data_IF_633883802249
#
_entry.id   IF_633883802249
#
_cell.length_a   1.000
_cell.length_b   1.000
_cell.length_c   1.000
_cell.angle_alpha   90.00
_cell.angle_beta   90.00
_cell.angle_gamma   90.00
#
_symmetry.space_group_name_H-M   'P 1'
#
loop_
_entity.id
_entity.type
_entity.pdbx_description
1 polymer ?
#
# COMPACT_ATOMS: atom_id res chain seq x y z
N UNK A 1 -2.06 4.29 12.99
CA UNK A 1 -1.41 5.40 14.51
C UNK A 1 -2.38 5.29 15.44
N UNK A 2 -2.14 4.89 16.72
CA UNK A 2 -2.53 5.24 17.92
C UNK A 2 -1.46 6.07 19.14
N UNK A 3 -2.27 6.98 19.26
CA UNK A 3 -1.29 8.03 20.34
C UNK A 3 0.38 7.55 19.62
N UNK A 4 0.50 7.86 18.49
CA UNK A 4 1.50 8.16 18.04
C UNK A 4 2.61 6.84 17.83
N UNK A 5 1.86 5.70 18.18
CA UNK A 5 2.45 4.21 18.21
C UNK A 5 1.83 3.22 16.69
N UNK A 6 2.88 3.09 15.81
CA UNK A 6 2.08 1.44 15.06
C UNK A 6 1.27 0.67 16.40
N UNK A 7 0.73 0.30 15.32
CA UNK A 7 -0.84 -0.37 15.80
C UNK A 7 0.09 -1.97 14.94
N UNK A 8 0.09 -1.71 14.09
CA UNK A 8 0.15 -3.46 12.80
C UNK A 8 0.40 -2.80 11.84
N UNK A 9 1.44 -3.43 11.22
CA UNK A 9 2.27 -2.99 9.55
C UNK A 9 1.02 -4.36 8.71
N UNK A 10 1.52 -4.31 7.54
CA UNK A 10 0.59 -5.22 6.42
C UNK A 10 2.08 -4.89 5.23
N UNK A 11 2.10 -6.06 4.71
CA UNK A 11 3.46 -6.01 3.50
C UNK A 11 2.82 -7.32 2.61
N UNK A 12 2.76 -6.85 1.14
CA UNK A 12 2.34 -7.91 0.34
C UNK A 12 3.32 -7.76 -1.15
N UNK A 13 4.16 -9.01 -1.52
CA UNK A 13 4.58 -8.83 -3.01
C UNK A 13 3.51 -8.73 -4.17
N UNK A 14 3.91 -7.91 -4.92
CA UNK A 14 3.60 -7.48 -6.27
C UNK A 14 3.33 -8.49 -7.38
N UNK A 15 1.99 -9.05 -6.94
CA UNK A 15 1.49 -9.82 -8.26
C UNK A 15 2.13 -9.64 -9.81
N UNK A 16 2.15 -10.96 -10.51
CA UNK A 16 3.08 -10.24 -11.93
C UNK A 16 2.28 -9.61 -12.79
N UNK A 17 0.89 -9.71 -12.87
CA UNK A 17 0.47 -8.70 -14.10
C UNK A 17 0.09 -7.10 -13.11
N UNK A 18 0.64 -7.28 -12.09
CA UNK A 18 0.46 -5.72 -11.17
C UNK A 18 1.95 -5.26 -11.51
N UNK A 19 2.83 -5.98 -11.86
CA UNK A 19 4.36 -5.26 -12.30
C UNK A 19 4.31 -4.69 -13.54
N UNK A 20 3.29 -4.61 -14.59
CA UNK A 20 3.23 -4.21 -15.61
C UNK A 20 2.19 -2.54 -15.38
N UNK A 21 2.01 -2.43 -14.18
CA UNK A 21 0.99 -1.17 -14.06
C UNK A 21 2.34 0.27 -13.71
N UNK A 22 1.41 0.92 -13.69
CA UNK A 22 2.50 2.38 -13.77
C UNK A 22 2.32 2.43 -11.83
N UNK A 23 3.80 3.53 -11.74
CA UNK A 23 3.95 3.72 -10.42
C UNK A 23 2.80 4.19 -9.57
N UNK A 24 1.88 5.27 -10.47
CA UNK A 24 0.95 5.85 -9.72
C UNK A 24 -0.13 4.51 -9.44
N UNK A 25 -0.44 3.47 -10.55
CA UNK A 25 -1.09 2.80 -9.94
C UNK A 25 -1.47 1.99 -8.84
N UNK A 26 0.46 1.30 -8.79
CA UNK A 26 0.99 0.36 -7.91
C UNK A 26 0.83 1.27 -6.56
N UNK A 27 1.12 2.44 -6.35
CA UNK A 27 0.74 3.28 -4.89
C UNK A 27 -0.84 3.35 -4.81
N UNK A 28 -1.35 3.06 -5.34
CA UNK A 28 -2.63 3.41 -5.34
C UNK A 28 -3.36 2.34 -4.84
N UNK A 29 -2.79 1.36 -5.77
CA UNK A 29 -3.04 -0.27 -5.19
C UNK A 29 -2.71 -0.86 -4.01
N UNK A 30 -1.27 -0.23 -3.51
CA UNK A 30 -1.77 -0.35 -2.28
C UNK A 30 -2.28 0.89 -1.16
N UNK A 31 -2.90 1.32 -1.25
CA UNK A 31 -3.32 1.98 -0.49
C UNK A 31 -5.05 1.07 -0.07
N UNK A 32 -5.58 0.67 -1.39
CA UNK A 32 -6.74 -0.14 -1.88
C UNK A 32 -6.20 -1.66 -1.16
N UNK A 33 -4.86 -1.98 -1.32
CA UNK A 33 -4.86 -3.40 -0.27
C UNK A 33 -4.75 -3.07 0.72
N UNK A 34 -4.57 -1.97 1.70
CA UNK A 34 -4.43 -1.47 2.99
C UNK A 34 -5.89 -1.58 3.21
N UNK A 35 -6.57 -1.07 2.86
CA UNK A 35 -8.00 -0.92 3.09
C UNK A 35 -9.00 -2.42 3.01
N UNK A 36 -8.32 -2.89 2.54
CA UNK A 36 -9.36 -4.09 2.71
C UNK A 36 -8.88 -5.26 3.28
N UNK A 37 -7.04 -5.61 3.89
CA UNK A 37 -7.15 -5.81 5.40
C UNK A 37 -7.49 -5.31 6.76
N UNK A 38 -7.82 -3.97 6.71
CA UNK A 38 -7.88 -3.16 7.72
C UNK A 38 -9.53 -2.63 7.86
N UNK A 39 -10.45 -3.35 6.78
CA UNK A 39 -11.58 -3.38 6.70
C UNK A 39 -12.45 -3.28 7.51
N UNK A 40 -12.14 -4.28 8.70
CA UNK A 40 -13.32 -4.55 10.16
C UNK A 40 -12.65 -3.37 10.69
N UNK A 41 -11.67 -2.55 10.94
CA UNK A 41 -10.98 -1.78 11.69
C UNK A 41 -11.73 -0.05 11.16
N UNK A 42 -11.43 0.16 9.57
CA UNK A 42 -12.05 1.52 9.30
C UNK A 42 -13.50 1.38 8.85
N UNK A 43 -14.22 0.50 9.18
CA UNK A 43 -15.50 0.47 8.88
C UNK A 43 -16.36 2.00 9.37
N UNK A 44 -16.99 2.74 9.30
CA UNK A 44 -17.64 3.80 9.81
C UNK A 44 -16.68 4.64 11.10
N UNK A 45 -15.61 4.61 10.52
CA UNK A 45 -14.31 5.46 11.33
C UNK A 45 -13.95 6.66 9.82
N UNK A 46 -13.45 8.04 10.46
CA UNK A 46 -12.70 8.94 10.11
C UNK A 46 -11.34 8.45 10.42
N UNK A 47 -10.83 7.67 8.49
CA UNK A 47 -9.56 7.32 8.88
C UNK A 47 -8.42 8.92 8.20
N UNK A 48 -7.37 8.64 8.32
CA UNK A 48 -6.14 9.74 7.68
C UNK A 48 -5.44 8.60 6.89
N UNK A 49 -5.27 8.85 6.02
CA UNK A 49 -4.23 7.94 5.43
C UNK A 49 -3.32 8.65 4.81
N UNK A 50 -1.60 8.54 4.86
CA UNK A 50 -0.65 8.99 4.81
C UNK A 50 0.10 8.56 3.77
N UNK A 51 0.32 9.67 2.22
CA UNK A 51 0.68 8.87 1.25
C UNK A 51 2.07 10.01 1.13
N UNK A 52 2.89 9.32 0.75
CA UNK A 52 4.25 10.09 0.30
C UNK A 52 4.15 10.62 -1.33
N UNK A 53 3.02 10.43 -2.04
CA UNK A 53 2.73 10.42 -3.66
C UNK A 53 1.58 11.40 -3.77
N UNK A 54 2.02 12.73 -4.23
CA UNK A 54 1.21 13.73 -4.20
C UNK A 54 0.32 13.54 -5.63
N UNK A 55 0.34 12.61 -6.39
CA UNK A 55 -1.03 12.69 -7.34
C UNK A 55 -2.23 11.64 -6.87
N UNK A 56 -1.55 11.14 -5.87
CA UNK A 56 -3.03 10.57 -5.11
C UNK A 56 -3.84 11.37 -4.19
N UNK A 57 -3.31 12.18 -3.74
CA UNK A 57 -3.99 13.70 -3.01
C UNK A 57 -4.98 13.93 -3.71
N UNK A 58 -5.04 14.22 -4.91
CA UNK A 58 -5.90 14.44 -6.63
C UNK A 58 -6.48 13.31 -7.08
N UNK A 59 -6.52 12.29 -6.72
CA UNK A 59 -7.29 11.19 -7.17
C UNK A 59 -8.66 11.09 -7.43
N UNK A 60 -9.37 11.65 -6.64
CA UNK A 60 -10.86 11.72 -6.28
C UNK A 60 -11.70 13.34 -7.67
N UNK A 61 -10.26 13.96 -8.09
CA UNK A 61 -11.00 15.23 -8.87
C UNK A 61 -10.33 15.10 -10.03
N UNK A 62 -9.29 13.85 -10.71
CA UNK A 62 -9.14 13.79 -11.80
C UNK A 62 -10.78 12.87 -12.64
N UNK A 63 -10.53 13.95 -13.66
CA UNK A 63 -12.01 13.63 -14.72
C UNK A 63 -11.72 12.06 -15.30
N UNK A 64 -10.33 11.67 -15.64
CA UNK A 64 -9.99 10.91 -16.75
C UNK A 64 -9.51 10.07 -16.03
N UNK A 65 -9.87 8.83 -15.51
CA UNK A 65 -9.34 7.41 -14.85
C UNK A 65 -9.20 6.42 -15.09
N UNK A 66 -8.40 5.32 -15.29
CA UNK A 66 -8.76 4.06 -16.01
C UNK A 66 -9.70 3.31 -15.22
N UNK A 67 -10.08 2.18 -15.64
CA UNK A 67 -11.36 1.17 -15.67
C UNK A 67 -10.94 1.08 -14.02
N UNK A 68 -9.36 0.69 -13.76
CA UNK A 68 -9.21 -0.30 -12.71
C UNK A 68 -9.34 1.12 -11.68
N UNK A 69 -8.99 2.12 -12.06
CA UNK A 69 -8.92 3.38 -10.82
C UNK A 69 -10.32 3.48 -10.38
N UNK A 70 -11.30 3.35 -11.62
CA UNK A 70 -12.53 3.89 -11.41
C UNK A 70 -13.37 2.65 -9.88
N UNK A 71 -13.11 1.37 -10.02
CA UNK A 71 -13.41 0.40 -9.44
C UNK A 71 -12.94 0.31 -7.73
N UNK A 72 -11.69 0.94 -8.06
CA UNK A 72 -11.23 1.67 -6.49
C UNK A 72 -11.60 2.50 -5.90
N UNK A 73 -12.12 3.14 -6.59
CA UNK A 73 -12.45 4.97 -6.04
C UNK A 73 -13.69 4.99 -5.55
N UNK A 74 -14.39 3.80 -6.09
CA UNK A 74 -15.62 2.99 -5.84
C UNK A 74 -15.46 2.38 -4.57
N UNK A 75 -14.27 2.00 -4.21
CA UNK A 75 -14.22 1.55 -2.75
C UNK A 75 -14.07 2.31 -2.04
N UNK A 76 -13.20 3.18 -2.12
CA UNK A 76 -12.88 4.62 -0.89
C UNK A 76 -14.46 5.54 -1.06
N UNK A 77 -14.95 5.50 -1.78
CA UNK A 77 -16.47 5.87 -1.22
C UNK A 77 -17.37 5.57 0.04
N UNK A 78 -16.52 4.22 -0.46
CA UNK A 78 -17.65 3.20 0.93
C UNK A 78 -17.22 3.62 2.04
N UNK A 79 -16.05 4.37 2.20
CA UNK A 79 -15.00 4.89 3.98
C UNK A 79 -14.79 6.20 3.66
N UNK A 80 -14.69 6.45 5.20
CA UNK A 80 -15.05 8.01 5.47
C UNK A 80 -13.08 8.31 5.42
N UNK A 81 -12.28 7.96 4.85
CA UNK A 81 -11.11 7.96 4.77
C UNK A 81 -10.97 9.58 4.06
N UNK A 82 -9.86 10.38 4.61
CA UNK A 82 -9.04 11.61 3.93
C UNK A 82 -7.68 11.26 3.74
N UNK A 83 -7.19 11.52 2.49
CA UNK A 83 -5.82 11.20 1.69
C UNK A 83 -4.83 13.03 1.96
N UNK A 84 -4.11 12.14 2.87
CA UNK A 84 -2.69 13.29 2.89
C UNK A 84 -1.49 13.11 2.45
N UNK A 85 -0.81 14.26 2.16
CA UNK A 85 0.49 14.27 1.91
C UNK A 85 0.90 14.14 3.13
N UNK A 86 2.13 13.07 2.96
CA UNK A 86 3.50 13.40 4.19
C UNK A 86 4.71 13.03 3.27
N UNK A 87 5.66 13.74 3.94
CA UNK A 87 6.82 13.50 3.11
C UNK A 87 8.03 12.18 3.12
N UNK A 88 8.10 11.66 2.25
CA UNK A 88 8.56 10.51 2.14
C UNK A 88 9.44 10.09 3.20
N UNK A 89 10.76 11.41 3.50
CA UNK A 89 11.72 11.25 4.56
C UNK A 89 11.30 11.00 5.90
N UNK A 90 9.94 11.01 6.49
CA UNK A 90 8.99 10.57 7.26
C UNK A 90 8.31 9.72 7.15
N UNK A 91 8.00 8.93 6.02
CA UNK A 91 7.61 7.68 5.76
C UNK A 91 9.12 6.28 6.13
N UNK A 92 9.48 6.31 6.65
CA UNK A 92 11.21 5.94 7.31
C UNK A 92 10.15 4.03 7.38
N UNK A 93 9.60 4.04 8.17
CA UNK A 93 8.86 2.76 8.54
C UNK A 93 8.31 2.22 7.37
N UNK A 94 7.41 2.53 6.64
CA UNK A 94 7.21 2.21 5.54
C UNK A 94 7.81 1.71 4.52
N UNK A 95 9.02 2.22 4.13
CA UNK A 95 10.09 2.53 3.02
C UNK A 95 11.25 1.02 3.73
N UNK A 96 10.80 1.22 4.98
CA UNK A 96 11.48 0.24 5.14
C UNK A 96 11.06 -1.50 5.24
N UNK A 97 9.65 -1.44 5.27
CA UNK A 97 9.18 -2.95 4.92
C UNK A 97 8.85 -2.75 3.75
N UNK A 98 8.66 -1.95 2.38
CA UNK A 98 9.17 -2.35 1.22
C UNK A 98 10.14 -2.63 0.77
N UNK A 99 11.41 -2.55 1.36
CA UNK A 99 12.56 -2.85 0.72
C UNK A 99 12.96 -4.51 1.00
N UNK A 100 12.81 -4.71 -0.20
CA UNK A 100 13.51 -6.15 -0.10
C UNK A 100 14.66 -6.68 0.09
N UNK A 101 14.56 -7.16 0.88
CA UNK A 101 16.15 -8.41 1.13
C UNK A 101 16.81 -8.49 0.27
N UNK A 102 16.61 -8.68 -0.46
CA UNK A 102 17.67 -9.46 -1.54
C UNK A 102 18.69 -10.43 -0.97
N UNK A 103 17.77 -11.16 0.13
CA UNK A 103 18.54 -12.85 0.30
C UNK A 103 18.49 -13.08 -1.20
N UNK A 104 20.06 -13.86 -1.32
CA UNK A 104 19.84 -14.71 -2.53
C UNK A 104 19.34 -16.11 -1.53
N UNK A 105 19.17 -17.15 -2.01
CA UNK A 105 18.33 -18.45 -1.44
C UNK A 105 19.94 -18.80 -0.99
N UNK A 106 20.45 -18.97 0.42
CA UNK A 106 21.61 -19.75 0.63
C UNK A 106 21.18 -21.10 0.10
N UNK A 107 21.53 -22.26 -1.33
CA UNK A 107 21.38 -23.27 -1.48
C UNK A 107 22.30 -23.79 -0.49
N UNK A 108 21.56 -24.40 0.47
CA UNK A 108 22.30 -25.59 1.47
C UNK A 108 22.20 -27.19 0.62
N UNK A 109 23.53 -27.61 0.20
CA UNK A 109 23.58 -28.41 -0.19
C UNK A 109 23.41 -29.41 0.56
N UNK A 110 22.56 -30.36 0.63
CA UNK A 110 22.40 -31.48 1.10
C UNK A 110 23.36 -32.44 1.01
N UNK A 111 24.66 -32.64 2.56
CA UNK A 111 25.25 -33.85 2.43
C UNK A 111 24.97 -35.20 2.51
N UNK A 112 24.44 -35.98 1.58
CA UNK A 112 24.08 -36.91 0.97
C UNK A 112 25.16 -37.14 2.71
N UNK A 113 24.69 -38.40 3.76
CA UNK A 113 24.91 -39.12 4.38
C UNK A 113 25.29 -40.62 4.33
N UNK A 114 25.81 -41.16 4.16
CA UNK A 114 25.98 -42.52 3.55
C UNK A 114 25.12 -43.00 3.93
#
# INVERSE_FOLDING_TARGET
MQRGKVIADASRQLKIYEKNYTTHDLELGAVVFSLKIWRHYLYETKSVIYTDHKSIQHIFNKKELNMCQRRWIKLFSDYDCKIRYHSGKANIVADALNMKEKIKPKRIRAMNMT
#
